data_IF_992859372007
#
_entry.id   IF_992859372007
#
_cell.length_a   1.000
_cell.length_b   1.000
_cell.length_c   1.000
_cell.angle_alpha   90.00
_cell.angle_beta   90.00
_cell.angle_gamma   90.00
#
_symmetry.space_group_name_H-M   'P 1'
#
loop_
_entity.id
_entity.type
_entity.pdbx_description
1 polymer ?
#
# COMPACT_ATOMS: atom_id res chain seq x y z
N UNK A 1 -23.48 11.23 -14.64
CA UNK A 1 -22.41 12.47 -14.44
C UNK A 1 -21.71 12.13 -13.30
N UNK A 2 -20.37 11.25 -14.07
CA UNK A 2 -19.52 10.56 -13.86
C UNK A 2 -18.65 11.27 -12.59
N UNK A 3 -19.05 11.01 -11.28
CA UNK A 3 -18.41 11.19 -10.01
C UNK A 3 -17.46 9.67 -10.00
N UNK A 4 -16.08 9.97 -10.01
CA UNK A 4 -15.11 9.19 -10.23
C UNK A 4 -14.48 9.74 -8.92
N UNK A 5 -15.25 9.91 -7.59
CA UNK A 5 -14.69 10.18 -6.63
C UNK A 5 -13.62 8.68 -6.24
N UNK A 6 -12.49 8.74 -6.35
CA UNK A 6 -11.37 7.49 -5.92
C UNK A 6 -11.63 7.28 -4.66
N UNK A 7 -12.12 6.19 -4.34
CA UNK A 7 -12.32 5.43 -3.35
C UNK A 7 -11.37 5.89 -2.12
N UNK A 8 -11.67 6.54 -1.52
CA UNK A 8 -10.54 6.95 -0.10
C UNK A 8 -10.11 5.60 0.02
N UNK A 9 -8.79 4.92 0.19
CA UNK A 9 -8.35 3.71 0.25
C UNK A 9 -8.89 3.83 1.55
N UNK A 10 -9.39 2.26 1.79
CA UNK A 10 -10.22 2.02 3.00
C UNK A 10 -9.55 2.11 3.99
N UNK A 11 -9.60 2.65 5.31
CA UNK A 11 -8.40 2.81 6.68
C UNK A 11 -7.69 1.45 6.66
N UNK A 12 -8.76 0.34 6.68
CA UNK A 12 -8.18 -0.69 6.88
C UNK A 12 -6.91 -0.99 5.83
N UNK A 13 -7.15 -1.01 4.51
CA UNK A 13 -5.98 -0.91 3.50
C UNK A 13 -4.96 -0.43 3.87
N UNK A 14 -5.25 0.71 4.32
CA UNK A 14 -4.05 1.90 5.01
C UNK A 14 -3.28 1.70 5.67
N UNK A 15 -3.67 0.97 7.03
CA UNK A 15 -3.25 0.53 8.06
C UNK A 15 -2.17 -0.82 7.60
N UNK A 16 -3.03 -1.79 6.53
CA UNK A 16 -2.08 -2.95 5.95
C UNK A 16 -1.00 -2.12 5.30
N UNK A 17 -0.67 -1.09 4.67
CA UNK A 17 0.25 -0.81 4.26
C UNK A 17 1.20 -0.40 4.77
N UNK A 18 0.89 0.48 5.73
CA UNK A 18 1.76 1.02 7.05
C UNK A 18 2.77 -0.37 7.70
N UNK A 19 1.92 -1.49 7.56
CA UNK A 19 2.28 -2.66 8.77
C UNK A 19 3.66 -3.36 7.44
N UNK A 20 3.25 -3.29 6.40
CA UNK A 20 4.01 -4.03 4.99
C UNK A 20 5.13 -3.26 5.02
N UNK A 21 5.47 -1.90 5.34
CA UNK A 21 6.53 -0.82 5.70
C UNK A 21 7.33 -1.37 6.46
N UNK A 22 6.36 -1.65 7.33
CA UNK A 22 7.51 -2.00 8.82
C UNK A 22 8.28 -3.21 8.51
N UNK A 23 7.33 -4.20 7.87
CA UNK A 23 7.57 -5.47 7.40
C UNK A 23 8.87 -5.52 6.24
N UNK A 24 9.16 -4.58 5.59
CA UNK A 24 9.95 -4.15 4.67
C UNK A 24 10.87 -3.97 5.30
N UNK A 25 11.40 -2.84 5.96
CA UNK A 25 12.25 -2.56 7.23
C UNK A 25 12.99 -3.15 7.75
N UNK A 26 12.05 -4.27 8.51
CA UNK A 26 13.05 -5.74 9.36
C UNK A 26 12.85 -7.02 8.27
N UNK A 27 12.78 -7.13 7.23
CA UNK A 27 12.46 -8.64 6.58
C UNK A 27 12.65 -8.00 5.41
N UNK A 28 13.13 -7.50 4.93
CA UNK A 28 13.31 -6.91 3.47
C UNK A 28 11.99 -6.85 2.49
N UNK A 29 11.78 -6.76 0.90
CA UNK A 29 10.95 -6.58 -0.03
C UNK A 29 10.09 -7.67 -0.27
N UNK A 30 9.98 -8.79 -0.12
CA UNK A 30 9.99 -10.19 -0.32
C UNK A 30 8.83 -10.49 0.76
N UNK A 31 9.06 -10.45 1.99
CA UNK A 31 8.55 -10.91 3.23
C UNK A 31 7.16 -9.67 3.37
N UNK A 32 7.22 -8.50 2.66
CA UNK A 32 6.24 -7.03 2.90
C UNK A 32 5.34 -7.23 1.49
N UNK A 33 5.87 -8.17 0.07
CA UNK A 33 4.73 -8.46 -0.90
C UNK A 33 3.99 -9.62 -0.29
N UNK A 34 4.44 -10.72 0.25
CA UNK A 34 4.00 -11.88 0.66
C UNK A 34 2.57 -11.48 1.82
N UNK A 35 3.21 -10.77 2.62
CA UNK A 35 2.19 -10.22 3.64
C UNK A 35 0.87 -8.98 2.88
N UNK A 36 1.46 -8.14 2.12
CA UNK A 36 0.58 -7.83 1.33
C UNK A 36 -0.58 -8.27 0.48
N UNK A 37 -0.03 -9.59 -0.03
CA UNK A 37 -0.78 -10.47 -1.23
C UNK A 37 -1.80 -11.27 -0.34
N UNK A 38 -1.68 -11.75 1.25
CA UNK A 38 -2.61 -12.43 2.07
C UNK A 38 -3.15 -11.61 2.74
N UNK A 39 -2.75 -10.15 3.06
CA UNK A 39 -4.17 -9.44 3.30
C UNK A 39 -5.15 -8.62 2.14
N UNK A 40 -5.25 -9.16 0.85
CA UNK A 40 -6.12 -9.30 -0.03
C UNK A 40 -5.91 -7.71 -0.39
N UNK A 41 -4.20 -7.13 -0.61
CA UNK A 41 -4.01 -5.96 -1.16
C UNK A 41 -3.76 -6.19 -2.47
N UNK A 42 -4.10 -5.15 -3.39
CA UNK A 42 -4.18 -5.75 -4.49
C UNK A 42 -2.73 -4.97 -5.12
N UNK A 43 -1.75 -5.89 -6.18
CA UNK A 43 -0.37 -6.20 -5.94
C UNK A 43 -0.06 -4.57 -6.73
N UNK A 44 -0.85 -4.09 -7.75
CA UNK A 44 -0.56 -2.52 -8.21
C UNK A 44 -0.72 -1.87 -6.98
N UNK A 45 -1.66 -1.40 -5.62
CA UNK A 45 -1.51 -1.14 -4.57
C UNK A 45 0.20 -1.15 -3.96
N UNK A 46 0.44 -2.50 -3.55
CA UNK A 46 1.49 -2.56 -3.09
C UNK A 46 2.88 -2.46 -3.44
N UNK A 47 2.92 -2.38 -5.13
CA UNK A 47 3.87 -1.97 -5.96
C UNK A 47 4.15 -0.50 -5.46
N UNK A 48 3.20 -0.23 -5.54
CA UNK A 48 3.19 1.62 -5.56
C UNK A 48 3.97 2.04 -4.42
N UNK A 49 3.30 1.62 -3.29
CA UNK A 49 4.02 1.75 -1.71
C UNK A 49 4.86 1.26 -1.71
N UNK A 50 5.62 0.13 -2.31
CA UNK A 50 7.33 -0.58 -1.93
C UNK A 50 8.07 0.03 -2.40
N UNK A 51 7.77 0.47 -3.67
CA UNK A 51 8.99 1.31 -4.65
C UNK A 51 8.46 2.22 -4.94
N UNK A 52 7.35 3.18 -4.85
CA UNK A 52 7.76 4.23 -4.98
C UNK A 52 7.23 5.39 -3.42
N UNK A 53 7.71 5.45 -2.39
CA UNK A 53 7.49 5.72 -1.26
C UNK A 53 7.66 7.52 -1.58
N UNK A 54 8.22 8.00 -2.54
CA UNK A 54 8.23 9.20 -2.85
C UNK A 54 7.14 10.14 -3.26
N UNK A 55 5.82 8.78 -3.79
CA UNK A 55 5.39 9.85 -4.68
C UNK A 55 3.91 9.53 -3.30
N UNK A 56 3.85 9.54 -2.09
CA UNK A 56 3.15 9.40 -1.21
C UNK A 56 3.01 11.25 -0.52
N UNK A 57 3.49 11.80 -1.13
CA UNK A 57 3.91 13.32 -0.45
C UNK A 57 2.91 14.32 -1.13
N UNK A 58 2.66 13.65 -2.35
CA UNK A 58 1.76 15.06 -3.02
C UNK A 58 0.15 14.46 -3.43
N UNK A 59 -0.23 14.11 -2.45
CA UNK A 59 -1.97 14.99 -1.68
C UNK A 59 -1.70 15.81 -1.13
N UNK A 60 -1.57 17.24 -1.54
CA UNK A 60 -2.02 18.66 -0.59
C UNK A 60 -3.78 18.35 0.25
#
# INVERSE_FOLDING_TARGET
MDNHYLTRPDRASAVKVDLAVAVQAAQGTRSAADYLKQTGIAFTVALRVLTRPHRRRWAS
#
